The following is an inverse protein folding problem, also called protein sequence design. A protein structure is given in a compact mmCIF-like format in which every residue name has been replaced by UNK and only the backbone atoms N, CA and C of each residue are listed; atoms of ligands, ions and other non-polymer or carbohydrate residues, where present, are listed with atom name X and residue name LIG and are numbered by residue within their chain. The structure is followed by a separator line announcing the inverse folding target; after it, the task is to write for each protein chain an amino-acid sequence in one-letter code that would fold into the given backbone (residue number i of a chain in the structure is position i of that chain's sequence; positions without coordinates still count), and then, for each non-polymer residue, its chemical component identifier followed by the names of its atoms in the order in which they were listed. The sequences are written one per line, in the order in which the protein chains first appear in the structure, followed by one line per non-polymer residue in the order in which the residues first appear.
data_IF_649065749260
#
_entry.id   IF_649065749260
#
_cell.length_a   1.000
_cell.length_b   1.000
_cell.length_c   1.000
_cell.angle_alpha   90.00
_cell.angle_beta   90.00
_cell.angle_gamma   90.00
#
_symmetry.space_group_name_H-M   'P 1'
#
loop_
_entity.id
_entity.type
_entity.pdbx_description
1 polymer ?
#
# COMPACT_ATOMS: atom_id res chain seq x y z
N UNK A 1 3.25 -12.98 -0.51
CA UNK A 1 3.02 -11.60 -1.17
C UNK A 1 1.68 -11.29 -0.20
N UNK A 2 1.79 -10.01 -0.26
CA UNK A 2 1.24 -8.90 0.89
C UNK A 2 -0.08 -8.54 -0.13
N UNK A 3 -1.01 -8.76 0.68
CA UNK A 3 -2.70 -8.34 -0.11
C UNK A 3 -3.49 -6.97 0.59
N UNK A 4 -3.54 -5.85 0.04
CA UNK A 4 -4.08 -4.93 0.69
C UNK A 4 -6.13 -5.03 0.45
N UNK A 5 -6.39 -4.55 1.72
CA UNK A 5 -7.77 -4.78 1.71
C UNK A 5 -8.83 -3.27 1.77
N UNK A 6 -9.48 -2.85 0.77
CA UNK A 6 -10.46 -1.49 0.88
C UNK A 6 -11.72 -2.21 1.92
N UNK A 7 -12.13 -1.45 2.64
CA UNK A 7 -13.62 -1.98 3.38
C UNK A 7 -14.86 -1.52 2.72
N UNK A 8 -14.80 -1.52 1.32
CA UNK A 8 -15.90 -1.11 0.70
C UNK A 8 -16.24 -2.30 -0.10
N UNK A 9 -15.77 -3.30 -0.62
CA UNK A 9 -15.73 -4.58 -1.51
C UNK A 9 -17.06 -5.35 -1.00
N UNK A 10 -17.44 -6.27 -1.56
CA UNK A 10 -18.47 -7.12 -1.65
C UNK A 10 -18.45 -8.16 -0.07
N UNK A 11 -16.87 -8.29 0.18
CA UNK A 11 -17.16 -9.07 1.80
C UNK A 11 -15.73 -8.90 2.14
N UNK A 12 -14.94 -7.83 2.31
CA UNK A 12 -13.53 -7.31 2.29
C UNK A 12 -13.29 -8.29 3.98
N UNK A 13 -13.94 -8.62 4.86
CA UNK A 13 -13.93 -9.46 6.18
C UNK A 13 -13.22 -10.55 5.87
N UNK A 14 -14.42 -11.11 5.10
CA UNK A 14 -13.95 -12.84 4.49
C UNK A 14 -12.80 -12.82 3.56
N UNK A 15 -12.68 -12.09 2.48
CA UNK A 15 -11.34 -12.20 1.69
C UNK A 15 -10.49 -11.87 2.58
N UNK A 16 -9.96 -10.97 3.58
CA UNK A 16 -8.72 -10.84 4.63
C UNK A 16 -8.96 -12.05 5.25
N UNK A 17 -9.64 -12.74 5.81
CA UNK A 17 -9.42 -13.91 6.80
C UNK A 17 -8.90 -15.24 6.27
N UNK A 18 -9.47 -15.42 4.60
CA UNK A 18 -9.15 -16.12 3.83
C UNK A 18 -7.64 -15.97 3.56
N UNK A 19 -7.46 -14.94 3.23
CA UNK A 19 -5.71 -14.26 2.84
C UNK A 19 -4.69 -14.88 3.75
N UNK A 20 -5.17 -14.60 5.37
CA UNK A 20 -4.88 -14.59 6.44
C UNK A 20 -4.39 -16.37 6.81
N UNK A 21 -6.03 -17.20 6.40
CA UNK A 21 -5.80 -18.40 6.48
C UNK A 21 -4.39 -19.28 5.42
N UNK A 22 -4.21 -18.38 4.33
CA UNK A 22 -3.30 -18.86 3.49
C UNK A 22 -2.16 -18.19 3.62
N UNK A 23 -1.99 -17.72 4.71
CA UNK A 23 -0.06 -17.04 5.30
C UNK A 23 -0.11 -15.83 4.53
N UNK A 24 -1.31 -15.08 4.21
CA UNK A 24 -0.49 -14.18 3.12
C UNK A 24 -0.69 -12.83 4.48
N UNK A 25 0.25 -11.88 4.54
CA UNK A 25 0.33 -10.60 5.30
C UNK A 25 -0.87 -9.82 4.62
N UNK A 26 -1.87 -9.07 5.59
CA UNK A 26 -2.50 -8.40 4.70
C UNK A 26 -2.42 -6.76 5.29
N UNK A 27 -2.63 -5.51 4.51
CA UNK A 27 -2.61 -4.39 4.46
C UNK A 27 -4.54 -3.83 4.68
N UNK A 28 -4.94 -3.01 5.33
CA UNK A 28 -5.86 -1.99 5.31
C UNK A 28 -5.51 -0.72 4.42
N UNK A 29 -6.02 -0.54 3.63
CA UNK A 29 -6.59 0.74 2.58
C UNK A 29 -7.44 1.58 2.49
N UNK A 30 -6.65 2.90 2.94
CA UNK A 30 -7.36 4.02 3.52
C UNK A 30 -7.71 4.62 1.99
N UNK A 31 -9.04 5.01 2.15
CA UNK A 31 -9.54 6.18 1.07
C UNK A 31 -9.04 7.60 1.48
N UNK A 32 -8.14 7.85 0.46
CA UNK A 32 -7.69 9.31 0.96
C UNK A 32 -7.82 10.23 -0.68
N UNK A 33 -8.04 11.83 -0.44
CA UNK A 33 -8.40 12.74 -0.89
C UNK A 33 -7.70 12.67 -2.35
N UNK A 34 -8.00 12.49 -3.72
CA UNK A 34 -7.03 12.94 -4.68
C UNK A 34 -7.15 14.09 -5.40
N UNK A 35 -6.40 14.77 -6.77
CA UNK A 35 -6.62 15.84 -6.41
C UNK A 35 -8.21 16.24 -7.77
N UNK A 36 -8.85 15.03 -7.80
CA UNK A 36 -10.29 15.60 -8.41
C UNK A 36 -11.48 15.40 -7.90
N UNK A 37 -10.89 15.03 -6.60
CA UNK A 37 -12.13 15.23 -5.32
C UNK A 37 -13.28 16.41 -5.96
N UNK A 38 -14.72 15.95 -5.93
CA UNK A 38 -15.57 14.61 -5.84
C UNK A 38 -15.63 14.26 -7.03
N UNK A 39 -14.70 14.71 -8.08
CA UNK A 39 -15.13 14.03 -9.18
C UNK A 39 -14.96 12.38 -9.32
N UNK A 40 -13.76 11.80 -8.64
CA UNK A 40 -13.09 10.87 -8.51
C UNK A 40 -13.02 10.61 -6.86
N UNK A 41 -14.83 10.01 -6.50
CA UNK A 41 -14.52 9.53 -4.91
C UNK A 41 -13.81 8.01 -4.53
N UNK A 42 -13.17 8.12 -4.04
CA UNK A 42 -12.80 6.97 -3.32
C UNK A 42 -13.71 5.93 -2.25
N UNK A 43 -14.86 6.40 -1.93
CA UNK A 43 -15.80 6.40 -0.89
C UNK A 43 -15.43 7.32 0.32
N UNK A 44 -17.20 6.74 0.95
CA UNK A 44 -17.97 7.47 1.88
C UNK A 44 -17.12 8.25 2.93
N UNK A 45 -16.15 7.48 3.62
CA UNK A 45 -15.51 7.65 4.63
C UNK A 45 -13.62 8.35 3.99
N UNK A 46 -13.78 8.51 3.04
CA UNK A 46 -12.58 9.04 2.27
C UNK A 46 -12.14 10.21 3.31
N UNK A 47 -10.52 10.35 4.00
CA UNK A 47 -9.64 11.42 4.44
C UNK A 47 -9.68 12.54 3.32
N UNK A 48 -10.05 13.71 4.15
CA UNK A 48 -9.97 15.25 2.76
C UNK A 48 -9.10 15.82 4.05
N UNK A 49 -8.48 16.81 2.87
CA UNK A 49 -7.76 17.86 2.99
C UNK A 49 -7.96 19.42 4.00
N UNK A 50 -9.36 19.20 3.69
CA UNK A 50 -10.36 20.21 3.80
C UNK A 50 -10.64 19.72 5.02
N UNK A 51 -10.76 18.62 5.92
CA UNK A 51 -11.59 18.39 7.14
C UNK A 51 -10.66 18.57 7.91
N UNK A 52 -11.25 18.98 9.24
CA UNK A 52 -10.25 19.12 11.01
C UNK A 52 -9.53 17.79 11.18
N UNK A 53 -8.52 17.74 11.90
CA UNK A 53 -7.68 16.23 11.93
C UNK A 53 -8.61 15.34 12.97
N UNK A 54 -9.59 15.96 13.86
CA UNK A 54 -10.49 14.77 14.57
C UNK A 54 -10.92 13.98 13.60
N UNK A 55 -11.79 14.63 12.50
CA UNK A 55 -13.50 14.30 11.95
C UNK A 55 -12.07 13.11 10.86
N UNK A 56 -10.90 13.47 10.44
CA UNK A 56 -10.37 12.66 9.47
C UNK A 56 -9.73 11.58 10.44
N UNK A 57 -9.31 11.18 11.79
CA UNK A 57 -9.35 10.22 12.88
C UNK A 57 -10.57 9.72 13.06
N UNK A 58 -11.56 9.77 12.57
CA UNK A 58 -12.92 8.96 13.20
C UNK A 58 -12.92 8.43 11.93
N UNK A 59 -13.17 8.81 10.70
CA UNK A 59 -13.15 8.59 9.68
C UNK A 59 -12.25 7.17 9.71
N UNK A 60 -10.60 7.53 9.92
CA UNK A 60 -9.87 6.38 10.04
C UNK A 60 -9.95 5.51 11.01
N UNK A 61 -10.45 5.86 11.91
CA UNK A 61 -11.26 5.00 12.82
C UNK A 61 -12.46 3.54 12.75
N UNK A 62 -13.01 4.06 11.97
CA UNK A 62 -14.03 3.73 11.35
C UNK A 62 -13.16 2.41 10.25
N UNK A 63 -12.36 2.89 9.39
CA UNK A 63 -11.78 1.80 8.78
C UNK A 63 -10.77 0.80 9.65
N UNK A 64 -10.33 1.48 10.50
CA UNK A 64 -9.63 0.37 11.41
C UNK A 64 -10.55 -0.56 12.26
N UNK A 65 -11.80 -0.49 12.43
CA UNK A 65 -13.37 -1.69 12.86
C UNK A 65 -13.64 -2.40 11.63
N UNK A 66 -13.19 -2.43 10.72
CA UNK A 66 -14.00 -3.11 9.28
C UNK A 66 -12.87 -4.56 8.99
N UNK A 67 -11.93 -4.37 8.98
CA UNK A 67 -10.91 -5.39 9.20
C UNK A 67 -10.04 -5.90 10.26
N UNK A 68 -9.77 -7.23 10.26
CA UNK A 68 -8.76 -7.26 11.54
C UNK A 68 -7.59 -7.65 11.56
N UNK A 69 -6.47 -7.81 11.79
CA UNK A 69 -5.38 -8.25 11.80
C UNK A 69 -4.04 -7.90 10.15
N UNK A 70 -4.41 -6.52 10.63
CA UNK A 70 -3.47 -6.19 9.16
C UNK A 70 -2.59 -5.38 9.86
N UNK A 71 -0.73 -5.81 9.22
CA UNK A 71 0.28 -5.39 9.43
C UNK A 71 0.30 -3.96 9.50
N UNK A 72 -0.24 -3.13 8.54
CA UNK A 72 -0.14 -1.76 8.12
C UNK A 72 -1.23 -0.78 7.59
N UNK A 73 -1.14 0.07 7.03
CA UNK A 73 -2.04 0.94 6.44
C UNK A 73 -1.44 1.18 5.28
N UNK A 74 -2.30 1.61 3.93
CA UNK A 74 -2.42 1.67 2.66
C UNK A 74 -2.69 2.81 2.41
N UNK A 75 -2.29 3.67 1.59
CA UNK A 75 -3.09 4.84 1.03
C UNK A 75 -3.57 4.42 -0.33
N UNK A 76 -4.84 4.63 -0.26
CA UNK A 76 -6.13 4.11 -1.43
C UNK A 76 -6.39 5.45 -2.23
N UNK A 77 -5.81 5.83 -3.45
CA UNK A 77 -6.05 7.01 -4.25
C UNK A 77 -4.97 8.07 -3.23
N UNK A 78 -5.53 9.13 -2.89
CA UNK A 78 -4.62 10.18 -2.00
C UNK A 78 -3.74 10.97 -2.45
N UNK A 79 -3.79 11.35 -3.58
CA UNK A 79 -2.50 12.13 -4.41
C UNK A 79 -2.13 13.68 -4.22
N UNK A 80 -3.36 14.17 -3.36
CA UNK A 80 -3.13 15.28 -2.80
C UNK A 80 -3.70 14.96 -1.45
N UNK A 81 -4.17 14.27 -0.60
CA UNK A 81 -3.58 14.29 0.68
C UNK A 81 -2.19 13.44 1.29
N UNK A 82 -1.72 12.70 0.58
CA UNK A 82 -0.57 12.24 1.22
C UNK A 82 0.65 13.21 1.30
N UNK A 83 0.55 14.72 0.03
CA UNK A 83 1.02 15.99 -0.01
C UNK A 83 1.45 16.52 0.82
N UNK A 84 0.16 16.19 2.07
CA UNK A 84 -0.31 17.70 2.86
C UNK A 84 0.11 16.97 4.29
N UNK A 85 1.62 18.00 4.76
CA UNK A 85 2.10 17.67 6.18
C UNK A 85 0.85 17.50 7.00
N UNK A 86 0.13 18.64 7.38
CA UNK A 86 -0.96 18.81 8.16
C UNK A 86 -1.80 17.48 8.24
N UNK A 87 -2.38 17.00 7.43
CA UNK A 87 -3.25 15.82 7.21
C UNK A 87 -2.71 15.05 7.85
N UNK A 88 -1.70 14.26 6.72
CA UNK A 88 -0.95 13.48 6.75
C UNK A 88 -0.57 12.64 8.40
N UNK A 89 0.03 14.08 9.00
CA UNK A 89 0.85 13.92 10.73
C UNK A 89 0.21 13.22 11.26
N UNK A 90 -1.68 13.43 11.48
CA UNK A 90 -2.22 12.80 12.80
C UNK A 90 -2.46 11.25 12.33
N UNK A 91 -2.71 11.12 10.80
CA UNK A 91 -2.78 9.55 10.05
C UNK A 91 -1.63 8.72 10.96
N UNK A 92 0.11 9.05 10.71
CA UNK A 92 0.78 8.60 10.53
C UNK A 92 1.37 8.58 12.56
N UNK A 93 0.82 9.16 13.38
CA UNK A 93 0.95 9.20 14.41
C UNK A 93 -0.12 7.91 15.03
N UNK A 94 -1.36 8.08 14.56
CA UNK A 94 -2.09 6.81 14.95
C UNK A 94 -1.94 5.53 14.41
N UNK A 95 -1.44 5.16 13.25
CA UNK A 95 -0.55 4.19 12.88
C UNK A 95 0.62 4.01 13.72
N UNK A 96 1.49 4.71 14.36
CA UNK A 96 2.76 4.87 15.20
C UNK A 96 1.90 3.92 16.61
N UNK A 97 0.65 4.01 16.89
CA UNK A 97 0.30 4.39 18.50
C UNK A 97 -0.30 3.01 18.13
N UNK A 98 -0.54 2.41 17.20
CA UNK A 98 -1.32 1.37 16.61
C UNK A 98 -0.01 -0.19 16.26
N UNK A 99 1.51 0.35 16.79
CA UNK A 99 2.54 -0.51 16.07
C UNK A 99 2.30 -0.76 14.52
N UNK A 100 1.27 -0.39 13.72
CA UNK A 100 0.86 0.11 12.46
C UNK A 100 2.15 0.06 11.46
N UNK A 101 2.79 -0.77 10.40
CA UNK A 101 3.49 0.01 9.46
C UNK A 101 2.71 1.01 8.32
N UNK A 102 3.49 1.47 7.50
CA UNK A 102 2.99 2.38 6.34
C UNK A 102 3.29 2.24 5.50
N UNK A 103 2.53 1.90 3.87
CA UNK A 103 2.67 1.50 2.83
C UNK A 103 2.12 2.78 1.41
N UNK A 104 3.31 3.46 1.25
CA UNK A 104 3.24 4.48 -0.09
C UNK A 104 3.09 4.14 -1.39
N UNK A 105 1.73 4.03 -2.00
CA UNK A 105 1.41 3.22 -3.07
C UNK A 105 2.42 4.03 -4.07
N UNK A 106 3.16 4.92 -4.17
CA UNK A 106 4.19 5.47 -4.60
C UNK A 106 3.26 6.69 -5.71
N UNK A 107 2.28 6.47 -5.90
CA UNK A 107 1.16 7.52 -7.11
C UNK A 107 1.69 9.38 -6.55
N UNK A 108 2.13 9.50 -5.63
CA UNK A 108 2.11 10.90 -5.64
C UNK A 108 4.18 11.05 -5.53
N UNK A 109 4.61 11.37 -6.36
CA UNK A 109 5.89 12.05 -5.73
C UNK A 109 6.43 12.23 -5.05
N UNK A 110 5.96 13.68 -4.34
CA UNK A 110 6.21 14.62 -3.33
C UNK A 110 5.10 14.44 -2.13
N UNK A 111 5.14 12.46 -2.20
CA UNK A 111 4.16 12.42 -0.41
C UNK A 111 5.19 12.66 0.92
N UNK A 112 4.66 13.21 1.70
CA UNK A 112 5.05 13.66 3.00
C UNK A 112 5.50 12.57 3.79
N UNK A 113 4.85 11.00 3.24
CA UNK A 113 4.54 9.75 4.12
C UNK A 113 6.20 9.39 4.55
N UNK A 114 7.39 9.96 3.27
CA UNK A 114 8.81 9.44 4.25
C UNK A 114 9.24 10.08 5.36
N UNK A 115 9.09 11.44 5.27
CA UNK A 115 9.65 11.87 6.29
C UNK A 115 8.85 11.82 7.44
N UNK A 116 7.53 11.72 7.75
CA UNK A 116 6.47 11.69 8.74
C UNK A 116 6.82 10.11 9.31
N UNK A 117 7.18 9.06 9.04
CA UNK A 117 7.18 7.73 8.99
C UNK A 117 8.36 7.93 9.91
N UNK A 118 9.38 8.28 9.25
CA UNK A 118 11.07 8.42 9.89
C UNK A 118 11.00 9.14 11.06
N UNK A 119 10.57 10.10 11.19
CA UNK A 119 10.25 11.02 12.62
C UNK A 119 9.78 10.42 13.72
N UNK A 120 8.64 9.69 13.29
CA UNK A 120 8.09 8.74 14.04
C UNK A 120 8.01 7.38 14.40
N UNK A 121 9.45 6.77 13.92
CA UNK A 121 9.98 5.47 14.01
C UNK A 121 8.96 4.41 13.01
N UNK A 122 7.90 5.08 12.50
CA UNK A 122 6.89 3.72 11.93
C UNK A 122 7.63 2.83 10.79
N UNK A 123 7.33 2.10 10.85
CA UNK A 123 8.08 1.24 9.50
C UNK A 123 7.16 1.82 7.65
N UNK A 124 8.32 1.82 7.13
CA UNK A 124 7.79 2.13 5.86
C UNK A 124 8.44 1.81 4.92
N UNK A 125 7.14 1.73 3.32
CA UNK A 125 7.55 1.23 2.37
C UNK A 125 6.98 1.98 1.16
N UNK A 126 7.61 2.32 0.16
CA UNK A 126 7.31 2.87 -0.99
C UNK A 126 7.60 2.13 -2.23
N UNK A 127 6.44 2.02 -2.95
CA UNK A 127 6.47 1.59 -4.24
C UNK A 127 7.26 2.01 -5.12
N UNK A 128 8.02 0.63 -5.35
CA UNK A 128 9.17 1.23 -6.57
C UNK A 128 8.42 1.00 -8.22
N UNK A 129 7.52 0.14 -8.07
CA UNK A 129 7.46 -0.35 -9.15
C UNK A 129 5.49 -0.57 -9.08
N UNK A 130 4.41 0.60 -10.00
CA UNK A 130 3.16 0.30 -10.41
C UNK A 130 3.42 -0.68 -11.52
N UNK A 131 3.12 -2.32 -11.49
CA UNK A 131 3.18 -3.28 -12.32
C UNK A 131 2.36 -3.14 -13.13
N UNK A 132 0.70 -2.89 -13.00
CA UNK A 132 -0.38 -2.67 -13.75
C UNK A 132 -1.18 -1.20 -13.95
N UNK A 133 0.24 -0.14 -13.93
CA UNK A 133 -0.23 0.97 -14.81
C UNK A 133 -0.69 1.67 -16.18
N UNK A 134 -0.65 0.02 -16.74
CA UNK A 134 -1.01 -0.06 -18.20
C UNK A 134 -1.30 -1.42 -18.14
N UNK A 135 -2.88 -1.53 -17.74
CA UNK A 135 -3.54 -3.10 -17.09
C UNK A 135 -3.13 -4.15 -19.13
N UNK A 136 -2.16 -4.18 -19.61
CA UNK A 136 -1.89 -5.34 -20.97
C UNK A 136 -0.80 -5.84 -20.52
N UNK A 137 -0.40 -7.39 -21.28
CA UNK A 137 0.24 -7.97 -20.96
C UNK A 137 1.60 -7.96 -20.85
N UNK A 138 2.38 -6.99 -22.15
CA UNK A 138 3.72 -6.56 -22.62
C UNK A 138 3.75 -5.50 -21.76
N UNK A 139 3.13 -4.21 -20.70
CA UNK A 139 3.49 -3.42 -20.39
C UNK A 139 3.87 -4.29 -18.36
N UNK A 140 3.13 -4.98 -18.09
CA UNK A 140 2.79 -6.00 -16.88
C UNK A 140 4.13 -6.46 -16.89
N UNK A 141 4.52 -7.09 -18.02
CA UNK A 141 5.75 -7.86 -17.94
C UNK A 141 6.88 -7.36 -18.08
N UNK A 142 7.06 -6.06 -18.33
CA UNK A 142 8.38 -4.94 -18.73
C UNK A 142 8.25 -4.67 -17.32
N UNK A 143 7.02 -4.22 -16.52
CA UNK A 143 7.10 -4.00 -15.35
C UNK A 143 7.32 -4.50 -14.05
N UNK A 144 7.08 -5.99 -14.24
CA UNK A 144 7.79 -6.89 -13.59
C UNK A 144 9.08 -7.40 -13.49
N UNK A 145 10.42 -7.10 -14.77
CA UNK A 145 11.12 -7.48 -15.14
C UNK A 145 12.15 -5.93 -14.79
N UNK A 146 11.37 -4.93 -14.70
CA UNK A 146 11.81 -3.45 -14.09
C UNK A 146 12.39 -4.03 -12.88
N UNK A 147 10.55 -4.76 -11.79
CA UNK A 147 11.25 -4.85 -10.32
C UNK A 147 12.49 -5.69 -10.25
N UNK A 148 11.95 -6.66 -10.61
CA UNK A 148 13.72 -7.69 -10.98
C UNK A 148 14.78 -7.03 -10.53
N UNK A 149 15.10 -6.33 -11.84
CA UNK A 149 16.18 -5.38 -11.93
C UNK A 149 16.61 -4.61 -10.93
N UNK A 150 15.61 -4.07 -10.72
CA UNK A 150 15.46 -3.20 -9.19
C UNK A 150 16.09 -3.42 -7.78
N UNK A 151 15.34 -5.03 -7.64
CA UNK A 151 15.55 -6.05 -6.98
C UNK A 151 16.72 -6.31 -6.78
N UNK A 152 17.59 -6.37 -7.73
CA UNK A 152 19.21 -7.15 -8.14
C UNK A 152 20.12 -6.30 -7.61
N UNK A 153 19.80 -5.24 -8.23
CA UNK A 153 20.37 -4.08 -7.65
C UNK A 153 20.81 -3.44 -6.55
N UNK A 154 19.81 -3.28 -5.84
CA UNK A 154 19.25 -2.45 -4.68
C UNK A 154 19.31 -3.77 -3.28
N UNK A 155 19.06 -5.15 -3.29
CA UNK A 155 18.74 -5.79 -2.56
C UNK A 155 17.18 -5.99 -2.49
N UNK A 156 16.70 -5.00 -2.74
CA UNK A 156 15.18 -5.03 -2.15
C UNK A 156 14.45 -4.06 -3.19
N UNK A 157 13.22 -4.50 -3.61
CA UNK A 157 12.07 -3.56 -4.62
C UNK A 157 10.60 -4.12 -3.96
N UNK A 158 9.91 -2.99 -4.21
CA UNK A 158 8.36 -3.22 -4.08
C UNK A 158 7.72 -2.94 -4.92
N UNK A 159 6.77 -3.49 -5.72
CA UNK A 159 5.85 -3.49 -6.33
C UNK A 159 4.54 -3.37 -5.84
N UNK A 160 3.60 -2.71 -6.68
CA UNK A 160 1.77 -2.61 -6.15
C UNK A 160 1.30 -3.24 -7.59
N UNK A 161 0.48 -3.61 -7.37
CA UNK A 161 -0.51 -3.87 -8.68
C UNK A 161 -1.47 -3.45 -8.08
N UNK A 162 -2.79 -3.71 -8.27
CA UNK A 162 -4.86 -4.16 -8.50
C UNK A 162 -4.96 -5.45 -8.57
N UNK A 163 -5.75 -5.85 -7.92
CA UNK A 163 -6.44 -7.06 -7.87
C UNK A 163 -7.31 -7.39 -9.78
N UNK A 164 -7.04 -6.98 -10.63
CA UNK A 164 -7.37 -7.31 -12.10
C UNK A 164 -7.28 -8.37 -12.57
N UNK A 165 -8.07 -9.23 -13.26
CA UNK A 165 -7.63 -10.57 -13.67
C UNK A 165 -6.48 -10.71 -14.69
N UNK A 166 -5.84 -10.12 -15.24
CA UNK A 166 -4.72 -9.89 -15.91
C UNK A 166 -3.35 -9.55 -14.86
N UNK A 167 -3.90 -8.91 -14.24
CA UNK A 167 -2.33 -8.43 -13.40
C UNK A 167 -2.27 -9.90 -12.26
N UNK A 168 -3.58 -10.22 -11.45
CA UNK A 168 -3.01 -11.91 -10.64
C UNK A 168 -2.38 -12.69 -12.17
N UNK A 169 -3.17 -12.84 -12.86
CA UNK A 169 -2.57 -14.23 -13.95
C UNK A 169 -0.93 -13.98 -13.94
N UNK A 170 -0.40 -12.72 -14.65
CA UNK A 170 0.69 -12.52 -14.93
C UNK A 170 2.06 -12.43 -13.86
N UNK A 171 1.35 -11.85 -12.47
CA UNK A 171 2.02 -11.84 -11.43
C UNK A 171 2.37 -13.60 -11.36
N UNK A 172 1.31 -13.85 -11.27
CA UNK A 172 1.16 -15.64 -10.57
C UNK A 172 1.92 -16.28 -11.07
N UNK A 173 2.35 -16.16 -12.65
CA UNK A 173 3.24 -16.81 -13.60
C UNK A 173 4.82 -16.10 -13.50
N UNK A 174 5.03 -15.13 -13.11
CA UNK A 174 6.45 -14.29 -12.56
C UNK A 174 6.63 -14.90 -11.64
N UNK A 175 5.87 -14.96 -10.28
CA UNK A 175 5.91 -15.43 -8.69
C UNK A 175 6.64 -16.78 -9.14
N UNK A 176 6.24 -18.12 -9.70
CA UNK A 176 6.80 -19.50 -10.09
C UNK A 176 8.16 -19.32 -10.62
N UNK A 177 8.93 -18.07 -10.96
CA UNK A 177 9.91 -17.73 -11.78
C UNK A 177 11.08 -17.67 -11.14
N UNK A 178 10.21 -16.48 -9.60
CA UNK A 178 11.79 -15.83 -8.82
C UNK A 178 12.90 -16.66 -8.33
N UNK A 179 12.28 -17.83 -7.99
CA UNK A 179 13.43 -18.59 -7.41
C UNK A 179 14.41 -18.45 -8.37
N UNK A 180 14.14 -19.54 -9.40
CA UNK A 180 15.35 -19.80 -10.91
C UNK A 180 16.21 -17.95 -11.24
N UNK A 181 15.47 -17.05 -10.80
CA UNK A 181 15.94 -16.00 -11.03
C UNK A 181 16.91 -15.64 -9.73
N UNK A 182 17.27 -16.51 -8.67
CA UNK A 182 17.80 -15.70 -7.38
C UNK A 182 17.16 -15.01 -6.57
N UNK A 183 15.58 -14.61 -6.80
CA UNK A 183 15.18 -13.73 -5.73
C UNK A 183 14.14 -14.67 -5.10
N UNK A 184 14.10 -14.04 -3.96
CA UNK A 184 12.78 -14.55 -2.68
C UNK A 184 11.85 -13.21 -2.53
N UNK A 185 10.18 -13.94 -2.72
CA UNK A 185 9.56 -13.29 -2.45
C UNK A 185 8.87 -13.08 -0.55
N UNK A 186 9.25 -11.87 -0.19
CA UNK A 186 9.02 -11.48 1.19
C UNK A 186 7.50 -10.77 1.32
N UNK A 187 7.03 -11.00 2.76
CA UNK A 187 6.20 -9.72 3.58
C UNK A 187 6.71 -8.50 3.18
N UNK A 188 5.79 -7.67 2.58
CA UNK A 188 6.37 -6.27 3.02
C UNK A 188 7.09 -5.88 4.08
N UNK A 189 6.54 -6.09 5.45
CA UNK A 189 7.39 -5.81 6.70
C UNK A 189 8.71 -6.33 6.51
N UNK A 190 8.75 -7.13 5.80
CA UNK A 190 9.93 -7.59 5.70
C UNK A 190 11.28 -6.36 5.16
N UNK A 191 10.55 -6.09 4.02
CA UNK A 191 10.90 -4.96 3.29
C UNK A 191 11.05 -3.23 4.19
N UNK A 192 10.47 -3.12 4.66
CA UNK A 192 9.83 -1.47 5.30
C UNK A 192 11.52 -1.87 6.79
N UNK A 193 11.56 -2.97 7.02
CA UNK A 193 12.30 -2.72 8.25
C UNK A 193 14.13 -2.70 7.73
N UNK A 194 14.50 -3.52 6.55
CA UNK A 194 15.54 -3.71 5.44
C UNK A 194 15.69 -2.10 5.40
N UNK A 195 14.69 -1.02 4.85
CA UNK A 195 14.60 0.58 4.58
C UNK A 195 15.91 0.87 5.41
N UNK A 196 16.01 0.54 7.22
CA UNK A 196 16.80 1.31 7.77
C UNK A 196 18.52 1.53 7.78
N UNK A 197 18.57 0.03 7.13
CA UNK A 197 20.03 -0.17 7.45
C UNK A 197 20.82 -0.15 5.93
N UNK A 198 20.64 1.12 5.40
CA UNK A 198 21.30 1.61 4.29
C UNK A 198 21.75 2.74 4.85
#
# INVERSE_FOLDING_TARGET
MTLAFTPYGSDPTKLAERARAQRHEILLQIPMEPFDYPDNDPGPQTLLTTLAPEQNLDRLYWHFSRIQGYAGIANFMGARFVVTDAAMQPIVREAAKRGLGYFDDGSAPRSVAPSLTAAQTVPFAKADVSIDAVPTVAEIDRALAKLEAQAKERGVAVGVASALPISIERISVWTRALESHGIILVPLTTAMLKSKSG
#
